data_IF_230620593085
#
_entry.id   IF_230620593085
#
_cell.length_a   1.000
_cell.length_b   1.000
_cell.length_c   1.000
_cell.angle_alpha   90.00
_cell.angle_beta   90.00
_cell.angle_gamma   90.00
#
_symmetry.space_group_name_H-M   'P 1'
#
loop_
_entity.id
_entity.type
_entity.pdbx_description
1 polymer ?
#
# COMPACT_ATOMS: atom_id res chain seq x y z
N UNK A 1 32.64 -7.74 -5.92
CA UNK A 1 32.58 -6.55 -4.69
C UNK A 1 31.62 -6.79 -3.50
N UNK A 2 31.94 -6.17 -2.57
CA UNK A 2 30.96 -6.60 -1.34
C UNK A 2 29.79 -5.47 -1.46
N UNK A 3 28.59 -6.25 -1.08
CA UNK A 3 27.65 -5.79 -1.21
C UNK A 3 27.06 -5.85 0.34
N UNK A 4 27.91 -3.70 0.72
CA UNK A 4 26.99 -3.75 2.32
C UNK A 4 26.00 -2.54 1.91
N UNK A 5 24.84 -2.65 2.18
CA UNK A 5 24.18 -1.27 2.18
C UNK A 5 24.51 -0.39 3.34
N UNK A 6 24.39 0.72 3.29
CA UNK A 6 24.73 1.81 4.28
C UNK A 6 23.85 2.95 4.62
N UNK A 7 22.73 2.61 4.40
CA UNK A 7 21.28 3.19 4.61
C UNK A 7 20.21 1.71 4.13
N UNK A 8 19.34 2.01 5.56
CA UNK A 8 18.50 1.01 5.23
C UNK A 8 17.79 1.43 4.08
N UNK A 9 17.14 2.53 3.14
CA UNK A 9 16.59 2.93 2.38
C UNK A 9 17.11 1.98 0.89
N UNK A 10 18.43 1.84 1.16
CA UNK A 10 18.91 1.34 -0.30
C UNK A 10 18.80 -0.28 -0.70
N UNK A 11 17.81 -1.01 0.80
CA UNK A 11 17.27 -1.97 0.68
C UNK A 11 15.84 -2.37 0.28
N UNK A 12 15.54 -1.01 -0.51
CA UNK A 12 13.47 -1.19 -0.23
C UNK A 12 13.58 -1.68 -1.65
N UNK A 13 12.54 -2.25 -1.83
CA UNK A 13 12.08 -3.35 -2.87
C UNK A 13 12.76 -4.71 -2.98
N UNK A 14 12.52 -4.77 -4.39
CA UNK A 14 13.49 -6.18 -5.01
C UNK A 14 12.81 -7.19 -4.02
N UNK A 15 11.98 -6.56 -3.60
CA UNK A 15 10.53 -8.39 -3.23
C UNK A 15 10.02 -9.21 -3.80
N UNK A 16 10.12 -10.54 -3.59
CA UNK A 16 10.12 -11.91 -4.23
C UNK A 16 8.94 -12.02 -5.00
N UNK A 17 8.53 -12.67 -5.73
CA UNK A 17 7.22 -13.42 -6.26
C UNK A 17 7.25 -14.66 -5.73
N UNK A 18 5.59 -15.11 -5.36
CA UNK A 18 4.98 -16.17 -4.90
C UNK A 18 4.05 -16.59 -5.19
N UNK A 19 3.97 -17.93 -5.89
CA UNK A 19 2.94 -18.74 -6.59
C UNK A 19 2.42 -19.62 -5.22
N UNK A 20 0.67 -19.12 -5.08
CA UNK A 20 0.16 -19.58 -4.14
C UNK A 20 -0.27 -20.91 -4.43
N UNK A 21 0.28 -21.70 -4.71
CA UNK A 21 0.33 -23.06 -5.32
C UNK A 21 -0.68 -24.03 -4.28
N UNK A 22 -0.63 -24.01 -2.93
CA UNK A 22 -1.31 -24.67 -1.89
C UNK A 22 -2.78 -24.27 -2.08
N UNK A 23 -2.72 -22.97 -1.93
CA UNK A 23 -4.12 -22.31 -2.01
C UNK A 23 -4.72 -22.70 -3.30
N UNK A 24 -4.27 -22.65 -4.48
CA UNK A 24 -4.48 -22.75 -5.64
C UNK A 24 -5.21 -24.01 -5.73
N UNK A 25 -4.51 -24.98 -5.40
CA UNK A 25 -4.79 -26.49 -4.88
C UNK A 25 -5.76 -26.86 -4.33
N UNK A 26 -6.16 -26.19 -2.91
CA UNK A 26 -7.01 -26.23 -2.47
C UNK A 26 -8.57 -26.25 -2.76
N UNK A 27 -8.73 -25.24 -4.05
CA UNK A 27 -9.57 -24.53 -4.58
C UNK A 27 -9.77 -25.14 -5.73
N UNK A 28 -8.91 -25.63 -6.33
CA UNK A 28 -9.02 -26.13 -7.88
C UNK A 28 -8.81 -25.03 -9.05
N UNK A 29 -7.97 -24.06 -8.79
CA UNK A 29 -8.05 -23.26 -9.55
C UNK A 29 -7.00 -23.54 -10.85
N UNK A 30 -7.33 -23.19 -12.27
CA UNK A 30 -6.56 -23.58 -13.40
C UNK A 30 -5.56 -22.35 -13.76
N UNK A 31 -6.10 -21.01 -12.97
CA UNK A 31 -5.27 -19.96 -13.48
C UNK A 31 -4.34 -19.99 -11.98
N UNK A 32 -3.05 -19.51 -12.26
CA UNK A 32 -1.99 -18.89 -11.04
C UNK A 32 -2.59 -17.60 -10.22
N UNK A 33 -1.97 -17.62 -9.29
CA UNK A 33 -2.22 -16.45 -8.23
C UNK A 33 -0.40 -16.19 -7.88
N UNK A 34 -0.09 -15.51 -8.39
CA UNK A 34 1.26 -15.15 -7.93
C UNK A 34 1.49 -13.52 -7.09
N UNK A 35 1.37 -13.56 -5.68
CA UNK A 35 1.88 -12.94 -4.76
C UNK A 35 2.62 -11.85 -4.87
N UNK A 36 2.81 -10.65 -4.90
CA UNK A 36 3.83 -9.51 -4.14
C UNK A 36 3.48 -9.26 -3.30
N UNK A 37 4.31 -9.66 -1.70
CA UNK A 37 4.40 -10.03 -0.73
C UNK A 37 5.33 -8.32 -0.67
N UNK A 38 4.84 -7.32 -0.79
CA UNK A 38 5.19 -5.79 0.08
C UNK A 38 5.89 -5.51 1.39
N UNK A 39 6.05 -6.98 1.90
CA UNK A 39 6.08 -6.80 3.46
C UNK A 39 7.68 -7.51 3.30
N UNK A 40 8.78 -7.55 2.68
CA UNK A 40 9.84 -8.01 2.79
C UNK A 40 11.06 -6.49 2.73
N UNK A 41 9.73 -5.30 2.19
CA UNK A 41 10.27 -3.64 2.23
C UNK A 41 11.02 -3.93 3.60
N UNK A 42 12.20 -3.39 4.31
CA UNK A 42 12.40 -2.91 5.26
C UNK A 42 12.00 -2.82 6.57
N UNK A 43 10.13 -2.05 6.71
CA UNK A 43 9.49 -1.64 7.21
C UNK A 43 8.14 -2.52 6.97
N UNK A 44 8.65 -3.55 6.48
CA UNK A 44 6.88 -4.53 6.24
C UNK A 44 6.15 -3.81 5.51
N UNK A 45 6.19 -3.23 4.27
CA UNK A 45 5.14 -2.49 3.86
C UNK A 45 5.42 -2.34 2.21
N UNK A 46 4.38 -1.94 1.45
CA UNK A 46 4.42 -1.18 0.43
C UNK A 46 5.08 0.43 0.83
N UNK A 47 4.88 0.83 1.52
CA UNK A 47 4.51 2.46 1.85
C UNK A 47 6.22 2.92 1.89
N UNK A 48 7.34 1.93 2.18
CA UNK A 48 8.49 2.32 2.34
C UNK A 48 8.99 3.03 1.28
N UNK A 49 8.75 2.53 -0.25
CA UNK A 49 8.70 2.92 -1.69
C UNK A 49 8.45 4.39 -1.60
N UNK A 50 7.03 4.52 -1.62
CA UNK A 50 6.39 5.58 -1.11
C UNK A 50 6.99 6.37 -0.66
N UNK A 51 7.30 6.12 0.30
CA UNK A 51 8.02 7.46 1.54
C UNK A 51 9.02 7.77 0.69
N UNK A 52 10.00 6.95 0.53
CA UNK A 52 11.33 7.15 0.32
C UNK A 52 11.37 7.85 -1.45
N UNK A 53 10.77 7.38 -1.87
CA UNK A 53 10.55 8.53 -3.09
C UNK A 53 9.66 9.53 -2.98
N UNK A 54 8.44 10.18 -2.42
CA UNK A 54 8.63 11.60 -1.58
C UNK A 54 9.56 12.15 -0.96
N UNK A 55 9.82 11.69 -0.20
CA UNK A 55 11.03 12.27 0.29
C UNK A 55 12.48 12.81 -0.45
N UNK A 56 12.44 11.98 -0.95
CA UNK A 56 14.05 11.55 -2.45
C UNK A 56 13.80 13.09 -3.59
N UNK A 57 12.50 13.33 -3.42
CA UNK A 57 11.48 13.92 -4.70
C UNK A 57 11.59 15.58 -4.23
N UNK A 58 11.26 15.59 -2.95
CA UNK A 58 11.47 16.85 -2.13
C UNK A 58 12.76 17.71 -2.14
N UNK A 59 13.57 16.12 -1.69
CA UNK A 59 15.37 17.03 -1.76
C UNK A 59 15.61 17.10 -2.66
N UNK A 60 15.27 16.68 -3.77
CA UNK A 60 15.94 17.01 -5.45
C UNK A 60 15.04 18.14 -5.53
N UNK A 61 13.99 18.45 -5.73
CA UNK A 61 12.74 19.87 -5.92
C UNK A 61 13.87 20.90 -5.06
N UNK A 62 14.44 20.52 -4.35
CA UNK A 62 15.10 21.69 -3.25
C UNK A 62 13.79 22.24 -2.31
N UNK A 63 13.01 21.44 -2.16
CA UNK A 63 11.83 21.58 -1.11
C UNK A 63 12.10 21.33 0.50
N UNK A 64 13.19 20.15 0.39
CA UNK A 64 13.32 19.10 1.89
C UNK A 64 15.39 19.71 2.00
N UNK A 65 15.26 20.29 2.89
CA UNK A 65 16.77 20.49 3.56
C UNK A 65 17.00 19.94 4.89
N UNK A 66 17.85 20.12 5.46
CA UNK A 66 18.15 19.98 6.89
C UNK A 66 17.50 19.87 8.15
N UNK A 67 17.06 21.56 7.64
CA UNK A 67 16.09 22.27 8.84
C UNK A 67 14.44 22.09 8.46
N UNK A 68 14.12 21.33 7.28
CA UNK A 68 12.84 21.47 6.60
C UNK A 68 12.38 20.45 7.63
N UNK A 69 11.32 20.47 8.23
CA UNK A 69 9.97 19.96 9.11
C UNK A 69 9.10 19.49 8.01
N UNK A 70 9.29 17.48 8.12
CA UNK A 70 8.07 16.98 7.13
C UNK A 70 7.20 16.95 8.23
N UNK A 71 5.76 16.98 7.27
CA UNK A 71 4.68 16.94 8.40
C UNK A 71 3.55 15.95 7.66
N UNK A 72 3.13 14.83 8.11
CA UNK A 72 2.27 14.21 7.25
C UNK A 72 1.11 13.54 8.28
N UNK A 73 -0.07 14.17 8.21
CA UNK A 73 -1.25 13.47 8.72
C UNK A 73 -1.70 12.22 8.31
N UNK A 74 -1.29 11.11 8.68
CA UNK A 74 -1.48 9.50 8.64
C UNK A 74 -1.55 8.69 9.87
N UNK A 75 -2.22 7.80 9.70
CA UNK A 75 -2.42 7.01 10.97
C UNK A 75 -1.96 5.51 10.14
N UNK A 76 -1.24 5.33 9.18
CA UNK A 76 -1.48 3.78 8.54
C UNK A 76 0.41 3.95 8.12
N UNK A 77 0.33 3.20 7.52
CA UNK A 77 1.66 2.11 7.06
C UNK A 77 2.73 3.69 6.65
N UNK A 78 2.19 4.48 5.73
CA UNK A 78 2.89 5.81 5.14
C UNK A 78 3.66 6.60 6.35
N UNK A 79 3.07 6.73 7.40
CA UNK A 79 3.10 7.55 8.98
C UNK A 79 5.00 6.94 9.19
N UNK A 80 4.82 5.07 9.45
CA UNK A 80 6.02 4.15 9.62
C UNK A 80 6.93 4.09 8.47
N UNK A 81 6.60 4.33 7.43
CA UNK A 81 7.67 4.50 5.84
C UNK A 81 8.34 5.97 6.34
N UNK A 82 7.49 6.76 6.58
CA UNK A 82 8.07 8.31 6.55
C UNK A 82 8.68 8.64 7.83
N UNK A 83 8.60 8.03 8.63
CA UNK A 83 9.35 7.81 10.57
C UNK A 83 10.45 7.07 9.95
N UNK A 84 11.12 6.23 9.02
CA UNK A 84 11.76 5.36 8.59
C UNK A 84 13.02 6.14 7.87
N UNK A 85 12.23 6.43 6.59
CA UNK A 85 12.94 7.56 5.90
C UNK A 85 13.69 8.80 6.91
N UNK A 86 13.05 8.93 7.31
CA UNK A 86 13.34 10.49 7.98
C UNK A 86 14.48 10.27 8.97
N UNK A 87 14.30 8.90 9.30
CA UNK A 87 15.48 8.86 11.16
C UNK A 87 16.86 7.91 10.12
N UNK A 88 16.66 7.88 8.87
CA UNK A 88 17.78 6.96 7.68
C UNK A 88 18.79 8.51 7.21
N UNK A 89 17.37 9.62 6.96
CA UNK A 89 18.24 10.80 6.56
C UNK A 89 18.62 11.97 7.46
N UNK A 90 18.57 11.68 8.91
CA UNK A 90 18.59 12.95 9.68
C UNK A 90 17.43 13.67 9.44
N UNK A 91 16.05 13.69 9.21
CA UNK A 91 15.11 14.57 9.20
C UNK A 91 14.07 14.91 10.38
N UNK A 92 13.39 15.55 10.59
CA UNK A 92 12.62 15.88 11.61
C UNK A 92 11.41 15.33 10.86
N UNK A 93 10.87 14.78 11.53
CA UNK A 93 9.14 14.42 11.40
C UNK A 93 8.16 14.72 12.29
N UNK A 94 7.17 14.98 12.06
CA UNK A 94 6.03 15.40 12.69
C UNK A 94 5.07 14.49 12.35
N UNK A 95 4.00 13.56 13.01
CA UNK A 95 2.98 12.68 12.02
C UNK A 95 1.62 13.14 13.02
N UNK A 96 0.73 13.44 12.35
CA UNK A 96 -0.28 14.05 12.68
C UNK A 96 -1.68 12.92 12.66
N UNK A 97 -2.12 12.21 13.93
CA UNK A 97 -3.36 11.55 13.57
C UNK A 97 -4.26 11.88 14.67
N UNK A 98 -5.69 10.98 14.79
CA UNK A 98 -7.08 10.95 15.51
C UNK A 98 -5.64 10.52 16.72
N UNK A 99 -6.30 10.40 17.92
CA UNK A 99 -5.91 9.94 19.12
C UNK A 99 -6.90 8.48 19.50
N UNK A 100 -7.72 8.44 17.92
CA UNK A 100 -8.03 6.53 18.17
C UNK A 100 -7.54 5.96 17.72
N UNK A 101 -6.26 5.86 17.08
CA UNK A 101 -5.03 5.40 16.40
C UNK A 101 -4.65 4.28 17.52
N UNK A 102 -4.36 3.18 16.79
CA UNK A 102 -3.60 2.30 17.81
C UNK A 102 -2.35 2.69 18.67
N UNK A 103 -2.47 1.72 19.76
CA UNK A 103 -1.00 2.33 20.46
C UNK A 103 0.27 1.91 20.08
N UNK A 104 -0.01 0.37 19.29
CA UNK A 104 1.24 0.09 18.43
C UNK A 104 2.02 0.71 17.31
N UNK A 105 0.77 1.16 16.66
CA UNK A 105 1.59 2.34 15.36
C UNK A 105 2.26 3.51 16.17
N UNK A 106 1.69 4.14 17.54
CA UNK A 106 2.75 5.28 17.88
C UNK A 106 3.64 5.15 18.57
N UNK A 107 3.94 3.78 19.36
CA UNK A 107 4.94 2.71 19.44
C UNK A 107 6.03 3.08 18.15
N UNK A 108 5.40 1.96 17.40
CA UNK A 108 6.68 2.09 16.01
C UNK A 108 7.39 3.44 16.10
N UNK A 109 6.22 4.66 15.02
CA UNK A 109 7.00 5.45 14.66
C UNK A 109 7.54 6.96 16.00
N UNK A 110 7.21 6.88 17.08
CA UNK A 110 8.16 6.98 17.90
C UNK A 110 9.50 6.64 18.20
N UNK A 111 9.52 5.34 18.25
CA UNK A 111 10.66 4.53 18.13
C UNK A 111 11.54 4.70 17.43
N UNK A 112 10.99 5.21 15.81
CA UNK A 112 12.25 5.62 14.75
C UNK A 112 12.30 7.19 14.88
N UNK A 113 11.88 7.62 15.75
CA UNK A 113 12.66 9.37 16.48
C UNK A 113 11.33 10.44 15.44
N UNK A 114 9.98 9.54 14.92
CA UNK A 114 9.23 10.77 15.00
C UNK A 114 8.07 11.27 16.06
N UNK A 115 7.91 13.15 16.12
CA UNK A 115 7.08 13.46 16.90
C UNK A 115 5.82 13.21 16.23
N UNK A 116 4.76 13.03 17.89
CA UNK A 116 3.34 12.72 16.88
C UNK A 116 2.05 13.86 17.65
N UNK A 117 1.67 14.61 16.60
CA UNK A 117 0.79 15.34 17.50
C UNK A 117 -0.28 14.62 17.39
N UNK A 118 -1.09 14.17 18.21
CA UNK A 118 -3.16 13.57 18.65
C UNK A 118 -3.77 14.98 18.06
N UNK A 119 -4.95 14.42 17.50
CA UNK A 119 -5.91 15.11 16.89
C UNK A 119 -7.21 14.66 18.15
N UNK A 120 -8.21 15.26 18.26
CA UNK A 120 -9.46 14.86 18.57
C UNK A 120 -10.32 13.90 17.61
N UNK A 121 -10.15 12.68 18.37
CA UNK A 121 -10.71 11.36 17.34
C UNK A 121 -12.15 12.01 16.89
N UNK A 122 -12.88 12.65 16.80
CA UNK A 122 -13.72 13.16 16.71
C UNK A 122 -14.32 13.91 15.28
N UNK A 123 -13.06 14.52 15.19
CA UNK A 123 -12.46 15.28 14.04
C UNK A 123 -12.04 14.37 12.49
N UNK A 124 -12.02 13.20 13.16
CA UNK A 124 -11.14 12.14 12.21
C UNK A 124 -9.71 12.70 11.39
N UNK A 125 -10.00 12.24 9.97
CA UNK A 125 -8.63 12.37 9.12
C UNK A 125 -8.64 13.73 8.98
N UNK A 126 -9.69 14.38 8.74
CA UNK A 126 -10.06 15.72 8.48
C UNK A 126 -9.31 16.87 9.47
N UNK A 127 -9.41 16.68 10.63
CA UNK A 127 -8.79 17.28 11.97
C UNK A 127 -7.19 17.25 11.78
N UNK A 128 -6.67 16.13 11.64
CA UNK A 128 -5.40 15.97 11.56
C UNK A 128 -4.97 16.63 9.97
N UNK A 129 -5.61 16.97 8.74
CA UNK A 129 -5.42 17.26 7.88
C UNK A 129 -5.04 18.87 7.77
N UNK A 130 -6.02 19.25 8.75
CA UNK A 130 -6.42 20.56 9.29
C UNK A 130 -4.93 21.49 10.22
N UNK A 131 -5.08 20.68 10.90
CA UNK A 131 -3.63 20.77 11.65
C UNK A 131 -2.61 20.61 10.98
N UNK A 132 -1.83 19.58 10.38
CA UNK A 132 -1.17 18.99 9.44
C UNK A 132 -1.09 21.26 8.95
N UNK A 133 -1.70 21.63 7.89
CA UNK A 133 -1.75 22.90 7.71
C UNK A 133 -1.41 23.92 8.19
N UNK A 134 -2.07 24.20 9.26
CA UNK A 134 -1.61 24.90 10.66
C UNK A 134 -0.06 24.58 11.07
N UNK A 135 0.44 23.84 11.00
CA UNK A 135 1.87 23.69 11.32
C UNK A 135 3.09 24.12 10.50
N UNK A 136 2.31 23.68 8.91
CA UNK A 136 3.27 24.22 7.98
C UNK A 136 2.93 25.26 8.10
N UNK A 137 2.15 26.63 8.17
CA UNK A 137 2.30 28.21 8.53
C UNK A 137 2.87 28.23 9.48
N UNK A 138 2.61 27.69 10.58
CA UNK A 138 3.83 28.00 11.83
C UNK A 138 5.30 28.21 11.74
N UNK A 139 5.58 27.24 10.89
CA UNK A 139 7.13 26.56 11.23
C UNK A 139 7.48 27.50 9.81
N UNK A 140 6.72 27.31 8.84
CA UNK A 140 7.15 28.03 7.86
C UNK A 140 8.20 27.40 6.87
N UNK A 141 9.16 26.83 6.90
CA UNK A 141 9.94 25.82 6.31
C UNK A 141 9.67 24.12 6.67
N UNK A 142 8.66 23.82 6.18
CA UNK A 142 8.04 22.86 6.33
C UNK A 142 7.36 22.11 5.06
N UNK A 143 7.13 21.22 4.91
CA UNK A 143 6.84 20.14 4.05
C UNK A 143 5.96 19.16 4.07
N UNK A 144 4.86 18.86 3.31
CA UNK A 144 3.72 17.59 3.75
C UNK A 144 3.81 17.11 2.09
N UNK A 145 4.39 15.16 2.79
CA UNK A 145 4.39 15.04 1.36
C UNK A 145 3.04 14.52 0.60
N UNK A 146 1.80 14.73 1.04
CA UNK A 146 1.05 14.45 0.10
C UNK A 146 0.74 13.57 -0.40
N UNK A 147 0.23 12.30 -0.16
CA UNK A 147 0.48 10.84 -0.55
C UNK A 147 -0.93 10.84 -1.80
N UNK A 148 -2.04 11.67 -1.53
CA UNK A 148 -2.97 11.16 -2.33
C UNK A 148 -2.33 11.96 -4.03
N UNK A 149 -2.16 13.27 -3.85
CA UNK A 149 -1.63 13.73 -4.37
C UNK A 149 -0.33 13.66 -5.41
N UNK A 150 0.49 13.39 -4.95
CA UNK A 150 2.28 13.23 -5.06
C UNK A 150 2.43 12.47 -6.25
N UNK A 151 3.00 12.93 -7.09
CA UNK A 151 3.67 12.09 -8.36
C UNK A 151 4.10 11.28 -7.94
N UNK A 152 5.26 11.23 -7.19
CA UNK A 152 6.40 10.62 -7.08
C UNK A 152 5.97 8.93 -6.32
N UNK A 153 4.54 8.98 -5.90
CA UNK A 153 3.80 7.82 -5.34
C UNK A 153 3.51 7.03 -6.71
N UNK A 154 3.11 7.42 -7.60
CA UNK A 154 2.85 6.27 -8.72
C UNK A 154 4.28 6.05 -9.31
N UNK A 155 4.98 7.04 -9.93
CA UNK A 155 6.00 7.36 -10.45
C UNK A 155 7.44 6.07 -9.92
N UNK A 156 7.18 5.67 -8.56
CA UNK A 156 8.38 4.90 -7.76
C UNK A 156 7.73 3.24 -8.58
N UNK A 157 6.46 3.08 -8.31
CA UNK A 157 5.71 2.04 -8.36
C UNK A 157 5.84 1.72 -10.20
N UNK A 158 5.94 2.61 -10.94
CA UNK A 158 6.63 2.43 -12.11
C UNK A 158 7.80 1.92 -12.99
N UNK A 159 8.69 2.67 -11.52
CA UNK A 159 10.14 2.77 -12.07
C UNK A 159 10.65 1.33 -11.52
N UNK A 160 9.94 0.78 -10.26
CA UNK A 160 10.13 -0.18 -9.08
C UNK A 160 9.57 -1.70 -9.38
N UNK A 161 8.37 -1.38 -9.09
CA UNK A 161 7.54 -2.80 -8.69
C UNK A 161 6.95 -3.12 -10.01
N UNK A 162 6.91 -2.32 -10.88
CA UNK A 162 6.51 -2.84 -11.87
C UNK A 162 7.66 -3.57 -12.90
N UNK A 163 8.57 -3.21 -12.85
CA UNK A 163 9.71 -3.27 -13.45
C UNK A 163 10.28 -5.33 -13.03
N UNK A 164 10.11 -5.28 -11.64
CA UNK A 164 10.38 -6.27 -10.39
C UNK A 164 9.03 -7.36 -10.99
N UNK A 165 8.00 -7.09 -11.24
CA UNK A 165 7.29 -7.84 -11.43
C UNK A 165 7.08 -8.55 -12.88
N UNK A 166 7.88 -8.14 -13.99
CA UNK A 166 7.89 -7.87 -14.87
C UNK A 166 9.28 -9.15 -15.41
N UNK A 167 10.13 -8.71 -14.91
CA UNK A 167 11.61 -9.14 -14.84
C UNK A 167 11.50 -10.61 -14.46
N UNK A 168 10.40 -11.02 -12.70
CA UNK A 168 10.44 -12.12 -12.31
C UNK A 168 9.17 -12.96 -13.34
N UNK A 169 8.54 -12.65 -13.65
CA UNK A 169 7.53 -13.53 -14.57
C UNK A 169 8.07 -13.46 -15.55
N UNK A 170 9.19 -13.49 -16.10
CA UNK A 170 9.77 -13.09 -17.41
C UNK A 170 9.18 -12.94 -18.41
N UNK A 171 7.92 -11.78 -18.41
CA UNK A 171 7.10 -11.16 -19.04
C UNK A 171 5.77 -12.02 -18.87
N UNK A 172 5.44 -12.66 -18.06
CA UNK A 172 4.60 -13.72 -18.21
C UNK A 172 2.95 -13.04 -17.28
N UNK A 173 2.90 -11.80 -17.35
CA UNK A 173 1.80 -11.40 -16.36
C UNK A 173 0.46 -10.96 -17.65
N UNK A 174 -0.40 -11.76 -17.21
CA UNK A 174 -2.13 -11.48 -17.95
C UNK A 174 -2.97 -10.50 -16.99
N UNK A 175 -2.87 -10.77 -15.81
CA UNK A 175 -3.36 -9.66 -14.91
C UNK A 175 -3.32 -9.08 -13.85
N UNK A 176 -2.94 -7.67 -13.53
CA UNK A 176 -2.55 -7.47 -11.92
C UNK A 176 -3.23 -6.95 -11.89
N UNK A 177 -3.62 -7.14 -10.18
CA UNK A 177 -4.29 -7.37 -9.13
C UNK A 177 -4.12 -6.02 -7.87
N UNK A 178 -4.31 -5.06 -7.79
CA UNK A 178 -4.07 -4.44 -6.53
C UNK A 178 -5.01 -3.53 -5.76
N UNK A 179 -5.50 -3.79 -4.54
CA UNK A 179 -6.06 -3.16 -3.68
C UNK A 179 -5.68 -1.38 -3.64
N UNK A 180 -6.44 -0.56 -3.63
CA UNK A 180 -6.68 0.57 -3.83
C UNK A 180 -7.35 1.60 -2.78
N UNK A 181 -5.66 2.03 -1.74
CA UNK A 181 -5.68 3.06 -1.09
C UNK A 181 -5.35 4.88 -1.86
N UNK A 182 -3.94 5.04 -1.88
CA UNK A 182 -3.74 6.27 -2.64
C UNK A 182 -4.37 5.98 -4.16
N UNK A 183 -3.95 5.12 -4.87
CA UNK A 183 -3.74 4.83 -6.33
C UNK A 183 -2.91 4.37 -6.62
N UNK A 184 -1.66 4.84 -5.88
CA UNK A 184 -0.45 4.85 -6.74
C UNK A 184 0.38 3.49 -7.00
N UNK A 185 -0.01 2.54 -6.18
CA UNK A 185 0.59 1.39 -6.75
C UNK A 185 -0.31 0.91 -7.91
N UNK A 186 -1.70 1.10 -7.50
CA UNK A 186 -2.54 0.56 -9.28
C UNK A 186 -2.15 1.18 -10.25
N UNK A 187 -1.97 2.52 -10.05
CA UNK A 187 -1.34 3.21 -11.38
C UNK A 187 -0.45 3.47 -12.11
N UNK A 188 0.62 3.33 -11.05
CA UNK A 188 2.36 3.04 -11.27
C UNK A 188 2.39 2.34 -11.74
N UNK A 189 1.85 0.85 -11.25
CA UNK A 189 2.38 -0.47 -11.79
C UNK A 189 1.60 -0.89 -13.05
N UNK A 190 0.55 -0.66 -13.04
CA UNK A 190 -0.28 -0.77 -14.15
C UNK A 190 0.26 0.12 -15.39
N UNK A 191 0.72 1.28 -15.29
CA UNK A 191 1.18 1.58 -16.40
C UNK A 191 3.07 1.22 -16.70
N UNK A 192 3.28 0.68 -15.58
CA UNK A 192 5.02 0.24 -16.18
C UNK A 192 4.71 -1.49 -16.67
N UNK A 193 4.02 -2.12 -16.24
CA UNK A 193 3.35 -3.64 -17.03
C UNK A 193 3.06 -3.05 -18.02
N UNK A 194 1.79 -2.25 -18.46
CA UNK A 194 1.65 -1.64 -19.83
C UNK A 194 2.40 -1.01 -20.79
N UNK A 195 3.76 -0.72 -20.65
CA UNK A 195 4.95 0.17 -21.33
C UNK A 195 5.82 -1.25 -21.69
N UNK A 196 5.44 -2.40 -21.03
CA UNK A 196 5.98 -3.82 -22.02
C UNK A 196 5.12 -4.55 -22.49
N UNK A 197 3.58 -4.74 -21.85
CA UNK A 197 2.60 -5.32 -22.53
C UNK A 197 1.27 -4.47 -22.34
N UNK A 198 0.53 -4.17 -23.66
CA UNK A 198 -0.29 -2.97 -23.11
C UNK A 198 -1.98 -3.81 -23.25
N UNK A 199 -1.67 -5.21 -23.42
CA UNK A 199 -2.68 -6.22 -23.29
C UNK A 199 -2.79 -6.76 -21.28
N UNK A 200 -1.81 -6.21 -20.72
CA UNK A 200 -2.04 -6.36 -18.99
C UNK A 200 -3.62 -6.06 -18.79
N UNK A 201 -4.43 -6.57 -17.98
CA UNK A 201 -5.89 -6.07 -17.78
C UNK A 201 -5.37 -5.91 -16.21
N UNK A 202 -5.43 -4.74 -15.83
CA UNK A 202 -5.42 -4.07 -14.30
C UNK A 202 -6.73 -3.97 -13.88
N UNK A 203 -6.86 -4.48 -12.75
CA UNK A 203 -8.00 -4.72 -11.80
C UNK A 203 -7.65 -3.97 -10.12
N UNK A 204 -8.41 -3.25 -10.04
CA UNK A 204 -8.27 -2.42 -9.13
C UNK A 204 -9.51 -3.01 -7.80
N UNK A 205 -9.13 -3.02 -6.68
CA UNK A 205 -10.03 -3.34 -5.40
C UNK A 205 -10.15 -2.56 -4.64
N UNK A 206 -11.62 -2.28 -4.19
CA UNK A 206 -11.90 -1.46 -3.26
C UNK A 206 -12.98 -2.06 -2.02
N UNK A 207 -13.44 -1.21 -0.70
CA UNK A 207 -14.65 -2.09 -0.13
C UNK A 207 -15.94 -1.96 -0.82
N UNK A 208 -16.32 -3.11 -0.75
CA UNK A 208 -18.29 -2.75 -0.86
C UNK A 208 -18.74 -2.24 -0.62
N UNK A 209 -18.70 -1.51 0.70
CA UNK A 209 -19.38 -0.71 1.52
C UNK A 209 -18.83 0.39 1.80
N UNK A 210 -17.86 1.12 0.81
CA UNK A 210 -17.05 2.43 0.50
C UNK A 210 -17.03 2.40 -1.26
N UNK A 211 -17.70 1.80 -2.47
CA UNK A 211 -17.37 1.45 -3.51
C UNK A 211 -17.28 2.94 -4.39
N UNK A 212 -16.58 3.85 -3.99
CA UNK A 212 -15.73 5.18 -4.54
C UNK A 212 -15.64 4.80 -6.25
N UNK A 213 -14.78 4.12 -6.07
CA UNK A 213 -14.25 3.65 -7.68
C UNK A 213 -15.16 3.23 -8.83
N UNK A 214 -15.70 2.72 -8.22
CA UNK A 214 -17.22 2.42 -9.45
C UNK A 214 -18.38 3.30 -9.52
N UNK A 215 -18.33 4.31 -8.87
CA UNK A 215 -19.14 5.61 -8.57
C UNK A 215 -20.31 5.60 -8.03
N UNK A 216 -20.38 4.43 -7.09
CA UNK A 216 -20.78 5.08 -5.56
C UNK A 216 -20.57 5.43 -4.62
N UNK A 217 -20.86 5.87 -3.70
CA UNK A 217 -21.05 6.48 -2.52
C UNK A 217 -20.15 6.15 -1.16
N UNK A 218 -19.10 6.90 -0.49
CA UNK A 218 -18.14 6.68 0.59
C UNK A 218 -19.63 6.21 1.58
N UNK A 219 -18.37 4.81 2.20
CA UNK A 219 -18.98 4.29 3.32
C UNK A 219 -18.11 3.60 4.73
N UNK A 220 -18.62 3.94 5.66
CA UNK A 220 -17.81 2.38 6.74
C UNK A 220 -17.20 1.35 6.31
N UNK A 221 -16.30 1.26 6.24
CA UNK A 221 -15.61 -0.25 6.26
C UNK A 221 -14.35 -0.88 7.29
N UNK A 222 -13.93 -2.33 7.61
CA UNK A 222 -13.04 -2.03 7.97
C UNK A 222 -11.66 -3.24 7.19
N UNK A 223 -11.98 -3.18 6.25
CA UNK A 223 -10.48 -3.15 5.39
C UNK A 223 -9.66 -2.04 5.39
N UNK A 224 -8.80 -1.62 6.69
CA UNK A 224 -7.74 -1.01 6.76
C UNK A 224 -6.80 -0.52 5.85
N UNK A 225 -6.61 0.45 5.18
CA UNK A 225 -5.16 0.87 4.31
C UNK A 225 -5.50 1.40 2.58
N UNK A 226 -6.95 1.20 2.62
CA UNK A 226 -8.02 1.58 1.44
C UNK A 226 -8.82 2.18 1.25
N UNK A 227 -10.03 2.58 0.51
CA UNK A 227 -11.02 2.65 0.51
C UNK A 227 -11.10 4.50 1.38
N UNK A 228 -10.30 5.12 0.51
CA UNK A 228 -10.12 6.54 0.81
C UNK A 228 -11.35 7.60 0.69
N UNK A 229 -12.47 6.88 0.53
CA UNK A 229 -13.68 7.83 0.29
C UNK A 229 -13.34 8.46 -0.89
N UNK A 230 -12.89 8.40 -1.52
CA UNK A 230 -12.69 9.55 -2.70
C UNK A 230 -11.50 8.94 -3.53
N UNK A 231 -11.84 9.45 -5.15
CA UNK A 231 -10.65 9.04 -5.72
C UNK A 231 -9.15 9.85 -5.62
N UNK A 232 -8.05 9.42 -5.19
CA UNK A 232 -7.01 9.91 -5.23
C UNK A 232 -7.12 10.66 -6.46
N UNK A 233 -6.08 11.97 -6.81
CA UNK A 233 -5.29 12.61 -7.82
C UNK A 233 -4.70 11.90 -8.50
N UNK A 234 -3.62 11.00 -8.00
CA UNK A 234 -2.68 10.07 -8.25
C UNK A 234 -3.40 8.58 -9.16
N UNK A 235 -4.43 8.72 -8.59
CA UNK A 235 -5.54 7.57 -9.37
C UNK A 235 -5.72 7.59 -10.66
N UNK A 236 -5.15 6.77 -11.84
CA UNK A 236 -5.57 6.98 -13.19
C UNK A 236 -6.61 5.66 -13.46
N UNK A 237 -7.96 6.19 -13.01
CA UNK A 237 -9.16 5.27 -13.84
C UNK A 237 -9.10 4.91 -15.13
N UNK A 238 -8.82 5.92 -15.67
CA UNK A 238 -8.32 4.89 -17.46
C UNK A 238 -7.81 4.24 -17.71
N UNK A 239 -7.04 3.55 -16.61
CA UNK A 239 -6.38 2.35 -16.99
C UNK A 239 -6.83 1.24 -16.42
N UNK A 240 -7.67 1.52 -15.28
CA UNK A 240 -8.03 0.17 -14.96
C UNK A 240 -9.24 -0.36 -16.07
N UNK A 241 -9.32 -1.67 -15.96
CA UNK A 241 -9.97 -2.28 -16.50
C UNK A 241 -11.37 -2.93 -15.94
N UNK A 242 -10.85 -3.21 -14.90
CA UNK A 242 -12.09 -3.92 -13.60
C UNK A 242 -12.01 -3.23 -12.66
N UNK A 243 -12.88 -2.88 -11.65
CA UNK A 243 -13.15 -2.47 -9.98
C UNK A 243 -13.94 -3.71 -9.19
N UNK A 244 -13.11 -4.57 -8.25
CA UNK A 244 -13.99 -5.81 -7.96
C UNK A 244 -13.83 -5.17 -6.48
N UNK A 245 -15.29 -5.00 -5.96
CA UNK A 245 -15.66 -4.39 -4.69
C UNK A 245 -15.60 -5.84 -3.55
N UNK A 246 -15.26 -5.50 -1.94
CA UNK A 246 -14.96 -6.59 -1.56
C UNK A 246 -15.43 -6.53 -0.23
N UNK A 247 -16.35 -7.73 0.48
CA UNK A 247 -16.74 -7.25 1.85
C UNK A 247 -15.89 -7.44 2.72
N UNK A 248 -15.85 -6.80 4.25
CA UNK A 248 -14.94 -6.96 5.22
C UNK A 248 -14.80 -8.66 5.54
N UNK A 249 -15.87 -9.68 5.44
CA UNK A 249 -15.45 -10.71 5.83
C UNK A 249 -15.01 -11.01 5.02
N UNK A 250 -14.95 -11.20 3.93
CA UNK A 250 -14.39 -11.72 2.83
C UNK A 250 -13.01 -11.54 2.92
N UNK A 251 -12.32 -10.18 3.07
CA UNK A 251 -10.76 -10.05 3.16
C UNK A 251 -10.46 -10.67 4.03
N UNK A 252 -10.98 -10.51 5.70
CA UNK A 252 -10.33 -11.36 6.40
C UNK A 252 -10.00 -13.02 6.48
N UNK A 253 -11.53 -14.03 5.66
CA UNK A 253 -11.10 -15.26 5.39
C UNK A 253 -10.14 -15.36 4.36
N UNK A 254 -9.78 -14.35 3.27
CA UNK A 254 -8.78 -14.78 2.30
C UNK A 254 -7.29 -14.75 2.99
N UNK A 255 -7.38 -13.67 4.01
CA UNK A 255 -5.72 -13.70 4.32
C UNK A 255 -5.99 -14.37 5.72
N UNK A 256 -6.54 -15.12 6.07
CA UNK A 256 -6.54 -16.38 7.31
C UNK A 256 -6.14 -17.72 6.33
N UNK A 257 -7.17 -17.70 5.33
CA UNK A 257 -7.21 -18.83 3.93
C UNK A 257 -5.36 -19.30 3.48
N UNK A 258 -4.81 -18.18 3.24
CA UNK A 258 -3.75 -18.32 2.84
C UNK A 258 -2.52 -17.84 3.68
N UNK A 259 -2.78 -17.63 4.92
CA UNK A 259 -2.28 -18.23 6.66
C UNK A 259 -1.98 -19.57 6.51
N UNK A 260 -2.87 -19.86 5.81
CA UNK A 260 -2.93 -21.75 6.37
C UNK A 260 -2.89 -22.24 5.16
N UNK A 261 -2.25 -22.21 4.30
CA UNK A 261 -2.43 -23.04 3.03
C UNK A 261 -0.66 -22.98 2.81
N UNK A 262 -0.38 -21.38 2.63
CA UNK A 262 0.72 -21.22 2.05
C UNK A 262 1.94 -20.71 3.44
N UNK A 263 1.52 -20.57 4.39
CA UNK A 263 2.14 -19.78 5.17
C UNK A 263 2.55 -18.24 5.32
N UNK A 264 1.62 -17.63 4.19
CA UNK A 264 1.62 -16.40 4.25
C UNK A 264 0.31 -15.06 5.30
N UNK A 265 1.42 -14.32 5.80
CA UNK A 265 0.90 -13.73 7.22
C UNK A 265 0.67 -12.72 6.99
N UNK A 266 -0.60 -11.88 6.11
CA UNK A 266 -0.36 -10.98 5.50
C UNK A 266 -2.01 -9.90 6.13
N UNK A 267 -1.72 -8.70 6.11
CA UNK A 267 -2.55 -7.47 6.15
C UNK A 267 -4.47 -7.97 5.40
N UNK A 268 -5.39 -6.90 5.70
CA UNK A 268 -6.28 -6.96 5.90
C UNK A 268 -6.74 -6.64 4.22
N UNK A 269 -5.97 -5.59 3.94
CA UNK A 269 -6.29 -5.41 2.34
C UNK A 269 -5.30 -6.50 0.89
N UNK A 270 -4.37 -7.00 1.90
CA UNK A 270 -4.02 -8.00 1.06
C UNK A 270 -5.44 -9.20 0.86
N UNK A 271 -5.45 -9.44 2.06
CA UNK A 271 -7.05 -10.79 2.05
C UNK A 271 -8.40 -10.11 0.98
N UNK A 272 -7.91 -8.72 1.02
CA UNK A 272 -9.11 -7.62 -0.45
C UNK A 272 -8.89 -8.30 -1.51
N UNK A 273 -7.67 -8.10 -1.81
CA UNK A 273 -6.53 -8.36 -2.82
C UNK A 273 -6.53 -9.85 -3.62
N UNK A 274 -6.45 -10.42 -2.39
CA UNK A 274 -6.25 -12.58 -2.23
C UNK A 274 -7.79 -12.74 -3.38
N UNK A 275 -8.87 -12.35 -2.55
CA UNK A 275 -10.39 -12.37 -2.80
C UNK A 275 -10.57 -12.18 -4.53
N UNK A 276 -10.07 -11.08 -4.58
CA UNK A 276 -10.26 -10.54 -6.41
C UNK A 276 -9.36 -11.47 -6.62
N UNK A 277 -8.32 -11.66 -6.83
CA UNK A 277 -7.57 -12.75 -7.21
C UNK A 277 -7.71 -13.68 -7.73
N UNK A 278 -8.81 -14.38 -6.79
CA UNK A 278 -9.61 -15.92 -6.56
C UNK A 278 -10.76 -16.31 -7.54
N UNK A 279 -11.48 -14.83 -7.52
CA UNK A 279 -12.86 -14.44 -8.46
C UNK A 279 -12.17 -14.38 -9.53
N UNK A 280 -11.25 -13.74 -9.65
CA UNK A 280 -10.77 -13.80 -11.25
C UNK A 280 -10.12 -15.20 -11.93
N UNK A 281 -9.47 -15.64 -10.49
CA UNK A 281 -8.95 -17.10 -11.32
C UNK A 281 -10.26 -18.24 -11.47
N UNK A 282 -11.14 -18.01 -11.18
CA UNK A 282 -12.24 -19.10 -11.49
C UNK A 282 -13.12 -19.18 -12.37
N UNK A 283 -12.42 -17.87 -13.26
CA UNK A 283 -13.50 -17.95 -14.59
C UNK A 283 -12.94 -18.34 -15.76
N UNK A 284 -13.82 -18.86 -16.36
CA UNK A 284 -13.17 -20.02 -17.08
C UNK A 284 -12.26 -19.70 -18.40
N UNK A 285 -12.64 -18.10 -18.77
CA UNK A 285 -11.77 -17.39 -19.61
C UNK A 285 -10.06 -17.21 -18.96
N UNK A 286 -10.17 -17.04 -17.84
CA UNK A 286 -8.75 -16.69 -17.17
C UNK A 286 -8.02 -17.99 -16.43
N UNK A 287 -8.18 -19.03 -17.23
CA UNK A 287 -7.76 -20.97 -17.37
C UNK A 287 -6.46 -20.17 -17.90
N UNK A 288 -5.01 -20.94 -17.19
CA UNK A 288 -3.95 -20.90 -18.04
C UNK A 288 -2.96 -19.53 -17.61
N UNK A 289 -4.12 -18.82 -17.14
CA UNK A 289 -3.54 -17.31 -16.67
C UNK A 289 -2.49 -16.97 -15.80
N UNK A 290 -1.39 -15.98 -15.62
CA UNK A 290 -0.84 -15.43 -14.70
C UNK A 290 -1.37 -14.22 -13.61
N UNK A 291 -2.05 -14.44 -12.63
CA UNK A 291 -2.68 -13.21 -12.11
C UNK A 291 -1.77 -12.88 -11.05
N UNK A 292 -1.23 -11.38 -11.43
CA UNK A 292 -0.06 -11.06 -10.28
C UNK A 292 -0.85 -10.10 -9.31
N UNK A 293 -1.25 -10.72 -7.82
CA UNK A 293 -1.61 -9.77 -7.08
C UNK A 293 -0.46 -9.33 -5.90
N UNK A 294 -0.82 -7.69 -5.96
CA UNK A 294 0.09 -7.28 -4.65
C UNK A 294 -0.21 -7.25 -3.38
N UNK A 295 0.35 -8.08 -2.61
CA UNK A 295 0.29 -7.67 -0.76
C UNK A 295 0.88 -6.62 0.12
N UNK A 296 -0.06 -5.90 -0.27
CA UNK A 296 0.75 -4.31 0.95
C UNK A 296 0.99 -4.42 2.03
N UNK A 297 1.10 -5.12 2.78
CA UNK A 297 1.42 -5.08 4.15
C UNK A 297 1.89 -6.63 4.94
N UNK A 298 2.04 -7.22 6.12
CA UNK A 298 2.28 -8.13 7.21
C UNK A 298 0.61 -8.08 7.58
N UNK A 299 0.67 -9.21 8.25
CA UNK A 299 -0.33 -9.41 9.09
C UNK A 299 -0.18 -9.43 10.62
N UNK A 300 0.82 -9.03 11.08
CA UNK A 300 1.26 -8.82 12.38
C UNK A 300 0.86 -7.20 12.94
N UNK A 301 0.25 -6.19 12.06
CA UNK A 301 -0.03 -5.33 11.96
C UNK A 301 -0.98 -5.00 12.97
N UNK A 302 -1.94 -6.18 12.59
CA UNK A 302 -3.60 -6.84 13.05
C UNK A 302 -3.72 -7.83 13.72
N UNK A 303 -2.84 -7.91 14.95
CA UNK A 303 -3.22 -8.99 15.42
C UNK A 303 -4.35 -8.49 16.92
N UNK A 304 -4.14 -7.23 17.09
CA UNK A 304 -5.37 -7.08 18.03
C UNK A 304 -6.93 -6.40 17.29
N UNK A 305 -7.19 -6.71 15.74
CA UNK A 305 -8.17 -7.02 15.00
C UNK A 305 -9.21 -7.54 14.95
N UNK A 306 -10.26 -7.64 14.20
CA UNK A 306 -10.87 -8.91 13.85
C UNK A 306 -10.37 -9.76 13.18
N UNK A 307 -9.57 -9.52 12.34
CA UNK A 307 -8.44 -10.35 11.19
C UNK A 307 -8.05 -11.66 12.34
N UNK A 308 -7.68 -11.51 13.44
CA UNK A 308 -6.67 -12.67 13.94
C UNK A 308 -7.66 -13.32 15.21
N UNK A 309 -8.55 -12.65 15.38
CA UNK A 309 -9.99 -12.91 16.86
C UNK A 309 -10.26 -14.73 15.97
N UNK A 310 -9.67 -15.53 17.12
CA UNK A 310 -9.95 -16.87 17.04
C UNK A 310 -11.48 -16.88 17.93
N UNK A 311 -12.19 -17.44 17.42
CA UNK A 311 -13.49 -17.72 18.53
C UNK A 311 -13.20 -19.11 19.08
#
# INVERSE_FOLDING_TARGET
>A
MAKIAKQLTELIGHTPLLELTNYEKALGLEAKIIAKPEYFNPLGSVKDRVAAAMIEQGIKDGKINQDTIIIEPTSGNTGIGLAFVAASKGLHLILIMPDTMSVERRKIVTALGAEIKLTPGREGMKGAIDEAQRLKEHYGNAFIPQQFENQANPDIHRATTAQEIWEDTDGKVDIFVSSVGTGGTCTGTGLGLRDHNPDVRIVAVEPKSSPVLSGGRPGPHKIQGIGAGFIPKVMRMDIVDEVIPVENEAAFDKAREVAKSDGLLVGISSGAAIYAATELAKRPENKGKNIVVLLPDTGERYLSTPLFTVN
#
